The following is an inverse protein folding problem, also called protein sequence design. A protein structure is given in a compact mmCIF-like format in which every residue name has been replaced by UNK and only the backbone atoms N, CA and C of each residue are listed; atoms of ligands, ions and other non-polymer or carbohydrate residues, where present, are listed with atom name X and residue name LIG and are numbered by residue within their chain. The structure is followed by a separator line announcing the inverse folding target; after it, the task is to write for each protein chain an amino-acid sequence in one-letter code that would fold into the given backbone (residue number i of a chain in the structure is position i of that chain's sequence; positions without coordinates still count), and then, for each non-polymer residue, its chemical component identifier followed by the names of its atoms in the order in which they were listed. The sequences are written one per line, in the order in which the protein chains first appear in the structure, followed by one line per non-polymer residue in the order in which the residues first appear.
data_IF_456300167817
#
_entry.id   IF_456300167817
#
_cell.length_a   1.000
_cell.length_b   1.000
_cell.length_c   1.000
_cell.angle_alpha   90.00
_cell.angle_beta   90.00
_cell.angle_gamma   90.00
#
_symmetry.space_group_name_H-M   'P 1'
#
loop_
_entity.id
_entity.type
_entity.pdbx_description
1 polymer ?
#
# COMPACT_ATOMS: atom_id res chain seq x y z
N UNK A 1 -10.27 11.26 10.25
CA UNK A 1 -11.02 12.78 9.98
C UNK A 1 -11.94 12.05 8.57
N UNK A 2 -12.92 12.10 9.17
CA UNK A 2 -14.51 11.91 8.39
C UNK A 2 -14.21 12.93 7.51
N UNK A 3 -14.84 13.02 5.85
CA UNK A 3 -15.01 13.94 4.81
C UNK A 3 -15.96 14.02 4.18
N UNK A 4 -17.31 13.18 4.62
CA UNK A 4 -18.31 13.39 4.36
C UNK A 4 -19.35 14.27 5.01
N UNK A 5 -19.97 15.23 4.38
CA UNK A 5 -20.60 16.17 4.85
C UNK A 5 -22.10 15.81 4.32
N UNK A 6 -23.13 16.55 5.57
CA UNK A 6 -24.60 16.17 4.77
C UNK A 6 -24.90 17.73 4.55
N UNK A 7 -25.28 17.96 2.97
CA UNK A 7 -25.82 18.88 2.49
C UNK A 7 -27.58 18.77 2.08
N UNK A 8 -28.46 19.37 2.49
CA UNK A 8 -29.56 19.32 2.16
C UNK A 8 -30.23 18.00 2.45
N UNK A 9 -29.50 17.36 3.54
CA UNK A 9 -29.82 15.89 3.61
C UNK A 9 -29.49 14.65 3.15
N UNK A 10 -28.11 15.08 1.39
CA UNK A 10 -27.93 14.46 1.26
C UNK A 10 -26.09 14.34 1.52
N UNK A 11 -25.75 13.22 1.30
CA UNK A 11 -24.16 12.83 1.76
C UNK A 11 -23.53 13.19 0.33
N UNK A 12 -22.27 14.05 0.83
CA UNK A 12 -21.40 15.13 0.06
C UNK A 12 -19.84 14.62 0.42
N UNK A 13 -19.15 14.94 -1.09
CA UNK A 13 -17.72 14.12 -0.87
C UNK A 13 -17.28 16.00 -1.15
N UNK A 14 -16.08 16.69 -0.90
CA UNK A 14 -15.33 17.74 -0.87
C UNK A 14 -14.48 17.12 -2.34
N UNK A 15 -14.27 17.55 -3.74
CA UNK A 15 -13.81 17.28 -4.66
C UNK A 15 -11.97 17.38 -4.20
N UNK A 16 -12.08 17.96 -3.46
CA UNK A 16 -10.58 18.08 -2.85
C UNK A 16 -10.22 16.53 -2.22
N UNK A 17 -11.28 16.23 -1.43
CA UNK A 17 -10.96 15.10 -0.77
C UNK A 17 -10.90 13.51 -1.34
N UNK A 18 -11.46 13.97 -2.93
CA UNK A 18 -11.33 12.75 -3.81
C UNK A 18 -10.20 12.04 -3.45
N UNK A 19 -9.07 12.37 -4.18
CA UNK A 19 -7.50 11.80 -4.25
C UNK A 19 -7.30 10.94 -2.76
N UNK A 20 -7.98 11.51 -2.31
CA UNK A 20 -7.06 10.71 -0.71
C UNK A 20 -8.38 9.58 -0.08
N UNK A 21 -10.05 9.78 -0.68
CA UNK A 21 -10.77 8.41 -0.68
C UNK A 21 -10.32 7.76 -1.53
N UNK A 22 -9.69 7.99 -2.60
CA UNK A 22 -9.43 6.66 -3.57
C UNK A 22 -7.78 6.42 -3.09
N UNK A 23 -7.27 6.93 -2.09
CA UNK A 23 -6.05 5.84 -2.44
C UNK A 23 -4.98 6.77 -3.08
N UNK A 24 -4.88 7.93 -3.34
CA UNK A 24 -4.51 8.66 -4.79
C UNK A 24 -4.50 7.58 -6.06
N UNK A 25 -5.96 6.56 -6.37
CA UNK A 25 -5.58 5.79 -7.69
C UNK A 25 -6.18 6.97 -8.43
N UNK A 26 -6.67 7.55 -8.16
CA UNK A 26 -7.43 9.01 -8.90
C UNK A 26 -6.91 10.52 -8.59
N UNK A 27 -5.64 10.84 -9.18
CA UNK A 27 -4.98 12.13 -8.64
C UNK A 27 -6.10 13.09 -9.24
N UNK A 28 -5.29 14.35 -8.65
CA UNK A 28 -6.20 15.63 -9.17
C UNK A 28 -6.56 16.09 -10.31
N UNK A 29 -6.01 15.81 -11.20
CA UNK A 29 -5.78 16.18 -12.79
C UNK A 29 -6.87 15.13 -13.35
N UNK A 30 -6.93 13.76 -12.89
CA UNK A 30 -8.03 12.79 -12.98
C UNK A 30 -9.35 13.04 -12.84
N UNK A 31 -9.13 13.40 -11.80
CA UNK A 31 -10.45 14.22 -10.58
C UNK A 31 -10.75 15.36 -11.78
N UNK A 32 -10.28 16.37 -12.25
CA UNK A 32 -10.75 17.57 -13.33
C UNK A 32 -11.02 16.98 -14.43
N UNK A 33 -10.35 15.85 -15.28
CA UNK A 33 -10.82 15.28 -16.35
C UNK A 33 -12.12 14.81 -16.27
N UNK A 34 -11.86 14.06 -15.29
CA UNK A 34 -13.27 13.54 -15.31
C UNK A 34 -15.12 13.65 -14.89
N UNK A 35 -14.40 14.90 -14.85
CA UNK A 35 -15.70 16.23 -14.59
C UNK A 35 -15.76 17.34 -15.50
N UNK A 36 -14.72 17.54 -16.31
CA UNK A 36 -14.89 18.16 -17.60
C UNK A 36 -15.59 17.09 -19.06
N UNK A 37 -15.34 15.83 -18.49
CA UNK A 37 -15.27 14.87 -19.17
C UNK A 37 -14.78 15.18 -20.45
N UNK A 38 -13.62 15.73 -20.58
CA UNK A 38 -12.58 16.03 -21.37
C UNK A 38 -11.72 14.68 -21.55
N UNK A 39 -11.73 13.34 -20.79
CA UNK A 39 -10.90 12.25 -21.11
C UNK A 39 -11.49 11.20 -22.01
N UNK A 40 -10.79 10.63 -23.02
CA UNK A 40 -11.17 9.63 -24.07
C UNK A 40 -10.84 8.28 -23.33
N UNK A 41 -10.59 8.18 -21.92
CA UNK A 41 -10.04 7.36 -21.49
C UNK A 41 -10.92 6.85 -20.38
N UNK A 42 -10.08 5.88 -19.24
CA UNK A 42 -10.58 5.55 -17.98
C UNK A 42 -11.12 6.54 -17.17
N UNK A 43 -12.27 7.03 -16.82
CA UNK A 43 -12.59 8.07 -15.71
C UNK A 43 -13.90 7.79 -14.75
N UNK A 44 -13.49 8.68 -14.00
CA UNK A 44 -15.13 8.41 -12.86
C UNK A 44 -16.37 9.31 -13.65
N UNK A 45 -17.14 8.36 -14.23
CA UNK A 45 -18.12 8.66 -15.57
C UNK A 45 -19.49 9.26 -14.33
N UNK A 46 -19.84 10.00 -15.28
CA UNK A 46 -21.29 10.21 -14.75
C UNK A 46 -21.62 11.05 -13.62
N UNK A 47 -20.28 11.80 -12.72
CA UNK A 47 -20.33 12.57 -11.85
C UNK A 47 -20.69 13.82 -12.02
N UNK A 48 -21.35 14.23 -11.09
CA UNK A 48 -21.58 15.93 -11.16
C UNK A 48 -21.46 16.63 -10.19
N UNK A 49 -20.36 17.50 -10.47
CA UNK A 49 -19.60 18.55 -9.29
C UNK A 49 -20.58 19.72 -8.91
N UNK A 50 -21.06 20.09 -7.86
CA UNK A 50 -21.93 21.18 -7.68
C UNK A 50 -20.73 22.20 -6.28
N UNK A 51 -21.19 23.34 -6.88
CA UNK A 51 -20.73 24.40 -5.97
C UNK A 51 -21.65 24.44 -4.43
N UNK A 52 -21.20 24.37 -3.73
CA UNK A 52 -22.14 25.26 -2.51
C UNK A 52 -21.84 26.32 -1.96
N UNK A 53 -22.98 26.65 -2.08
CA UNK A 53 -22.99 28.40 -1.45
C UNK A 53 -23.26 28.94 0.22
N UNK A 54 -22.69 30.16 0.45
CA UNK A 54 -22.79 31.08 1.53
C UNK A 54 -24.19 30.48 2.32
N UNK A 55 -25.06 30.89 1.47
CA UNK A 55 -26.57 30.40 1.65
C UNK A 55 -27.30 29.13 2.37
N UNK A 56 -26.46 28.16 1.76
CA UNK A 56 -26.78 26.73 1.92
C UNK A 56 -27.26 26.02 0.68
N UNK A 57 -27.66 26.97 -0.52
CA UNK A 57 -28.04 26.11 -1.65
C UNK A 57 -26.84 26.04 -2.15
N UNK A 58 -27.10 24.86 -4.00
CA UNK A 58 -25.81 24.77 -4.60
C UNK A 58 -26.34 25.10 -5.95
N UNK A 59 -25.07 24.51 -6.77
CA UNK A 59 -25.30 24.62 -7.96
C UNK A 59 -24.66 24.06 -8.99
N UNK A 60 -24.99 23.44 -9.76
CA UNK A 60 -24.33 22.19 -10.37
C UNK A 60 -23.22 23.03 -11.22
N UNK A 61 -22.08 22.32 -11.11
CA UNK A 61 -20.78 23.28 -12.46
C UNK A 61 -21.28 22.46 -13.47
N UNK A 62 -20.81 23.09 -14.56
CA UNK A 62 -20.63 23.07 -15.83
C UNK A 62 -19.45 21.85 -16.60
N UNK A 63 -19.20 21.05 -16.97
CA UNK A 63 -18.01 20.14 -17.64
C UNK A 63 -17.12 21.42 -17.87
N UNK A 64 -17.54 21.88 -18.86
CA UNK A 64 -16.16 22.98 -19.88
C UNK A 64 -15.49 23.90 -18.51
N UNK A 65 -16.25 24.33 -17.53
CA UNK A 65 -15.75 25.14 -15.97
C UNK A 65 -14.52 24.37 -15.55
N UNK A 66 -14.54 22.98 -15.72
CA UNK A 66 -13.40 22.59 -15.16
C UNK A 66 -11.87 22.51 -16.37
N UNK A 67 -11.97 22.93 -17.43
CA UNK A 67 -10.82 22.91 -18.58
C UNK A 67 -10.02 24.18 -17.99
N UNK A 68 -10.31 24.97 -17.04
CA UNK A 68 -9.47 26.28 -16.51
C UNK A 68 -8.82 25.11 -15.43
N UNK A 69 -9.18 24.27 -14.49
CA UNK A 69 -8.82 23.95 -13.87
C UNK A 69 -7.65 22.55 -14.36
N UNK A 70 -8.08 21.76 -15.62
CA UNK A 70 -6.82 21.12 -16.28
C UNK A 70 -5.31 21.76 -15.93
N UNK A 71 -5.93 23.17 -16.98
CA UNK A 71 -4.81 23.91 -17.50
C UNK A 71 -3.64 24.25 -16.35
N UNK A 72 -4.27 25.06 -15.25
CA UNK A 72 -3.38 24.96 -14.25
C UNK A 72 -3.22 23.31 -13.55
N UNK A 73 -3.49 22.56 -13.57
CA UNK A 73 -2.69 21.13 -13.12
C UNK A 73 -1.95 20.46 -14.21
N UNK A 74 -2.01 20.98 -15.24
CA UNK A 74 -1.03 20.72 -16.38
C UNK A 74 -0.07 21.77 -16.34
N UNK A 75 0.08 22.96 -16.09
CA UNK A 75 0.44 23.70 -16.00
C UNK A 75 1.89 23.65 -14.44
N UNK A 76 0.99 23.20 -13.50
CA UNK A 76 2.01 22.43 -12.61
C UNK A 76 2.85 21.72 -13.12
N UNK A 77 2.48 20.33 -13.36
CA UNK A 77 3.25 19.65 -13.82
C UNK A 77 4.21 20.07 -14.78
N UNK A 78 4.07 20.53 -15.83
CA UNK A 78 5.13 21.18 -16.67
C UNK A 78 6.20 21.92 -15.71
N UNK A 79 5.69 22.75 -14.82
CA UNK A 79 6.42 23.60 -13.84
C UNK A 79 7.77 23.25 -13.26
N UNK A 80 6.95 22.02 -12.73
CA UNK A 80 7.68 21.24 -12.14
C UNK A 80 8.88 20.65 -12.62
N UNK A 81 8.51 19.61 -13.83
CA UNK A 81 9.04 18.86 -14.58
C UNK A 81 10.23 20.08 -15.37
N UNK A 82 10.09 21.03 -15.63
CA UNK A 82 11.06 21.99 -16.19
C UNK A 82 11.99 22.32 -15.22
N UNK A 83 11.77 22.08 -14.04
CA UNK A 83 12.62 22.53 -12.66
C UNK A 83 13.70 20.76 -12.87
N UNK A 84 12.64 20.06 -12.18
CA UNK A 84 13.50 18.69 -11.83
C UNK A 84 12.59 17.38 -12.63
N UNK A 85 13.60 17.03 -13.55
CA UNK A 85 12.83 15.83 -14.74
C UNK A 85 12.53 14.75 -13.39
N UNK A 86 13.09 14.65 -12.83
CA UNK A 86 13.14 13.26 -11.36
C UNK A 86 12.04 13.42 -10.89
N UNK A 87 10.79 12.66 -11.10
CA UNK A 87 9.19 12.33 -10.80
C UNK A 87 9.50 11.90 -9.19
N UNK A 88 10.14 11.39 -8.57
CA UNK A 88 10.66 11.06 -7.32
C UNK A 88 10.69 12.17 -6.49
N UNK A 89 11.39 13.29 -6.56
CA UNK A 89 11.38 14.39 -6.13
C UNK A 89 10.83 15.32 -6.54
N UNK A 90 10.03 15.46 -7.73
CA UNK A 90 9.16 16.74 -7.79
C UNK A 90 7.54 15.96 -7.54
N UNK A 91 7.08 14.48 -7.65
CA UNK A 91 5.97 14.22 -6.83
C UNK A 91 5.78 14.72 -5.35
N UNK A 92 6.28 14.86 -4.25
CA UNK A 92 6.12 15.27 -3.07
C UNK A 92 5.41 16.55 -3.34
N UNK A 93 6.27 17.60 -4.23
CA UNK A 93 5.74 18.70 -4.07
C UNK A 93 4.72 18.73 -5.07
N UNK A 94 4.23 18.21 -5.87
CA UNK A 94 2.78 18.52 -6.66
C UNK A 94 1.92 17.84 -6.28
N UNK A 95 1.82 16.76 -5.29
CA UNK A 95 0.99 16.83 -4.29
C UNK A 95 0.59 17.44 -3.30
N UNK A 96 1.09 18.13 -2.71
CA UNK A 96 1.27 19.26 -1.81
C UNK A 96 0.23 20.85 -2.42
N UNK A 97 1.07 20.43 -3.70
CA UNK A 97 0.54 22.17 -4.88
C UNK A 97 -0.50 21.79 -5.81
N UNK A 98 -1.02 20.27 -5.85
CA UNK A 98 -2.13 20.35 -7.07
C UNK A 98 -3.56 20.39 -6.31
N UNK A 99 -3.68 19.79 -4.44
CA UNK A 99 -4.68 20.07 -4.31
C UNK A 99 -5.58 21.35 -4.10
N UNK A 100 -4.58 22.29 -3.76
CA UNK A 100 -5.80 23.70 -3.42
C UNK A 100 -6.07 24.28 -5.12
N UNK A 101 -4.90 23.61 -6.12
CA UNK A 101 -5.81 23.83 -7.14
C UNK A 101 -7.37 23.42 -8.03
N UNK A 102 -7.91 22.77 -7.26
CA UNK A 102 -8.88 22.00 -7.09
C UNK A 102 -10.14 22.90 -6.68
N UNK A 103 -11.14 23.16 -7.01
CA UNK A 103 -11.88 24.49 -6.23
C UNK A 103 -12.29 24.05 -4.78
N UNK A 104 -12.39 25.52 -4.03
CA UNK A 104 -12.89 25.21 -3.14
C UNK A 104 -14.49 25.02 -2.86
N UNK A 105 -15.38 24.52 -1.69
CA UNK A 105 -16.32 24.79 -1.82
C UNK A 105 -17.06 23.44 -2.87
N UNK A 106 -16.41 23.06 -3.83
CA UNK A 106 -16.91 22.38 -4.43
C UNK A 106 -17.13 20.35 -3.83
N UNK A 107 -18.26 19.98 -4.41
CA UNK A 107 -18.30 18.39 -3.88
C UNK A 107 -19.03 17.96 -5.05
N UNK A 108 -19.36 16.65 -4.86
CA UNK A 108 -19.99 15.75 -5.35
C UNK A 108 -20.83 14.92 -4.43
N UNK A 109 -21.89 14.28 -4.76
CA UNK A 109 -23.05 12.98 -3.78
C UNK A 109 -21.40 11.72 -3.74
N UNK A 110 -21.78 11.50 -2.79
CA UNK A 110 -21.19 10.08 -2.01
C UNK A 110 -21.65 9.16 -3.03
N UNK A 111 -22.90 8.76 -3.04
CA UNK A 111 -23.67 7.92 -4.05
C UNK A 111 -23.17 7.64 -5.29
N UNK A 112 -23.07 9.02 -5.45
CA UNK A 112 -22.78 9.53 -7.27
C UNK A 112 -21.25 8.81 -7.44
N UNK A 113 -20.06 9.47 -6.45
CA UNK A 113 -18.90 8.66 -5.98
C UNK A 113 -18.95 7.24 -6.10
N UNK A 114 -19.81 6.69 -5.60
CA UNK A 114 -19.40 5.47 -4.95
C UNK A 114 -19.49 4.58 -6.69
N UNK A 115 -20.99 5.02 -7.06
CA UNK A 115 -21.91 4.62 -8.15
C UNK A 115 -20.23 4.58 -9.49
N UNK A 116 -19.70 5.87 -9.71
CA UNK A 116 -18.68 5.83 -10.53
C UNK A 116 -17.49 5.07 -10.49
N UNK A 117 -16.78 4.98 -8.98
CA UNK A 117 -15.79 4.41 -8.27
C UNK A 117 -16.34 3.01 -9.12
N UNK A 118 -17.47 2.68 -8.29
CA UNK A 118 -17.29 1.02 -9.02
C UNK A 118 -17.16 0.83 -10.76
N UNK A 119 -17.87 1.22 -11.45
CA UNK A 119 -17.23 1.33 -12.47
C UNK A 119 -15.82 1.40 -13.29
N UNK A 120 -15.47 2.56 -12.43
CA UNK A 120 -13.88 2.60 -12.70
C UNK A 120 -13.03 1.66 -12.34
N UNK A 121 -13.54 1.38 -10.70
CA UNK A 121 -12.51 0.40 -10.49
C UNK A 121 -12.73 -1.31 -11.24
N UNK A 122 -13.51 -1.40 -11.64
CA UNK A 122 -14.36 -2.63 -12.31
C UNK A 122 -13.07 -2.82 -14.33
N UNK A 123 -13.16 -0.96 -14.52
CA UNK A 123 -11.90 -1.45 -15.79
C UNK A 123 -10.59 -1.66 -15.55
N UNK A 124 -10.44 -1.08 -14.21
CA UNK A 124 -8.56 -0.90 -13.58
C UNK A 124 -8.17 -2.48 -13.05
N UNK A 125 -9.02 -2.71 -12.62
CA UNK A 125 -8.98 -4.22 -11.67
C UNK A 125 -7.84 -5.15 -12.29
N UNK A 126 -6.60 -5.42 -13.16
CA UNK A 126 -6.18 -5.88 -13.53
C UNK A 126 -4.55 -6.15 -12.83
N UNK A 127 -4.61 -5.33 -11.31
CA UNK A 127 -3.38 -5.32 -11.03
C UNK A 127 -3.24 -6.42 -10.19
N UNK A 128 -2.05 -7.04 -10.50
CA UNK A 128 -1.40 -7.95 -9.88
C UNK A 128 -0.52 -7.45 -8.71
N UNK A 129 -1.21 -7.40 -7.45
CA UNK A 129 -0.55 -7.09 -5.99
C UNK A 129 -1.06 -6.36 -5.44
N UNK A 130 -2.12 -6.56 -5.39
CA UNK A 130 -3.24 -5.56 -4.96
C UNK A 130 -3.23 -5.95 -3.13
N UNK A 131 -3.48 -4.88 -2.56
CA UNK A 131 -3.03 -4.77 -1.02
C UNK A 131 -4.38 -4.98 -0.23
N UNK A 132 -4.58 -5.55 0.53
CA UNK A 132 -6.42 -5.41 0.99
C UNK A 132 -6.78 -4.31 1.42
N UNK A 133 -8.03 -4.03 0.23
CA UNK A 133 -8.99 -2.65 0.48
C UNK A 133 -8.34 -1.57 -0.74
N UNK A 134 -7.44 -2.11 -1.69
CA UNK A 134 -6.88 -1.21 -2.60
C UNK A 134 -8.27 -0.52 -3.52
N UNK A 135 -8.96 -1.63 -3.34
CA UNK A 135 -10.53 -1.50 -4.69
C UNK A 135 -11.71 -0.56 -3.44
N UNK A 136 -11.64 -0.29 -2.60
CA UNK A 136 -12.44 0.31 -1.51
C UNK A 136 -12.17 1.94 -1.14
N UNK A 137 -13.58 2.60 -1.01
CA UNK A 137 -13.66 4.15 -0.62
C UNK A 137 -13.30 4.31 0.27
N UNK A 138 -12.38 4.87 0.81
CA UNK A 138 -11.98 5.17 2.30
C UNK A 138 -12.46 6.81 3.06
N UNK A 139 -13.78 6.93 2.86
CA UNK A 139 -14.67 7.93 3.40
C UNK A 139 -13.91 8.71 4.80
N UNK A 140 -12.66 7.92 5.31
CA UNK A 140 -12.22 8.48 6.67
C UNK A 140 -10.28 8.57 6.31
N UNK A 141 -9.88 9.11 5.38
CA UNK A 141 -9.00 8.98 4.95
C UNK A 141 -7.70 9.39 5.34
N UNK A 142 -6.17 9.21 6.18
CA UNK A 142 -5.31 9.61 6.48
C UNK A 142 -4.87 11.14 5.81
N UNK A 143 -5.23 12.37 5.92
CA UNK A 143 -5.11 13.30 5.52
C UNK A 143 -3.52 13.90 5.72
N UNK A 144 -2.29 14.11 5.70
CA UNK A 144 -1.38 14.90 6.13
C UNK A 144 -1.16 16.20 7.36
N UNK A 145 -1.30 16.56 8.19
CA UNK A 145 -1.23 17.71 8.99
C UNK A 145 -2.54 18.36 8.85
N UNK A 146 -2.63 19.49 10.01
CA UNK A 146 -3.92 20.16 10.24
C UNK A 146 -4.84 20.98 9.05
N UNK A 147 -3.24 21.73 8.61
CA UNK A 147 -3.54 22.91 7.14
C UNK A 147 -4.08 21.93 5.99
N UNK A 148 -3.72 20.99 5.85
CA UNK A 148 -3.99 20.17 4.69
C UNK A 148 -5.79 19.46 4.63
N UNK A 149 -5.80 19.15 6.28
CA UNK A 149 -7.13 18.64 6.33
C UNK A 149 -8.62 19.96 6.69
N UNK A 150 -7.92 21.40 6.83
CA UNK A 150 -8.72 22.87 6.77
C UNK A 150 -8.85 22.75 4.85
N UNK A 151 -8.08 22.70 4.27
CA UNK A 151 -7.88 22.82 2.84
C UNK A 151 -8.88 22.10 2.17
N UNK A 152 -8.72 21.03 2.40
CA UNK A 152 -9.68 19.67 1.87
C UNK A 152 -11.02 20.36 1.86
N UNK A 153 -11.48 20.61 3.28
CA UNK A 153 -13.02 21.07 3.42
C UNK A 153 -13.30 22.47 3.17
N UNK A 154 -12.29 23.54 3.14
CA UNK A 154 -12.24 24.69 2.49
C UNK A 154 -13.85 25.08 1.82
N UNK A 155 -14.68 26.16 2.11
CA UNK A 155 -15.86 26.49 1.56
C UNK A 155 -16.79 25.21 1.53
N UNK A 156 -17.01 24.26 2.12
CA UNK A 156 -18.15 23.37 2.96
C UNK A 156 -18.74 23.79 4.00
N UNK A 157 -19.76 23.91 4.67
CA UNK A 157 -20.54 23.81 5.79
C UNK A 157 -19.24 22.72 6.72
N UNK A 158 -19.00 23.95 7.60
CA UNK A 158 -17.83 22.74 8.59
C UNK A 158 -19.07 22.03 9.49
N UNK A 159 -18.79 20.91 9.55
CA UNK A 159 -19.45 20.07 10.34
C UNK A 159 -18.41 20.03 11.86
N UNK A 160 -19.14 20.92 11.84
CA UNK A 160 -19.32 21.18 13.76
C UNK A 160 -20.36 19.99 14.10
N UNK A 161 -19.06 18.87 14.69
CA UNK A 161 -20.09 17.65 15.02
C UNK A 161 -21.42 18.08 15.83
N UNK A 162 -22.52 18.27 15.02
CA UNK A 162 -23.71 18.27 15.13
C UNK A 162 -24.17 17.19 16.37
N UNK A 163 -24.00 17.82 17.68
CA UNK A 163 -23.85 16.86 18.77
C UNK A 163 -25.52 17.39 18.87
N UNK A 164 -26.40 16.92 17.79
CA UNK A 164 -27.94 16.94 17.90
C UNK A 164 -28.42 16.08 19.19
N UNK A 165 -28.84 16.69 20.03
CA UNK A 165 -29.36 15.58 20.98
C UNK A 165 -30.67 15.03 20.69
N UNK A 166 -30.70 13.58 19.54
CA UNK A 166 -31.10 12.96 19.69
C UNK A 166 -31.24 12.37 20.78
N UNK A 167 -32.65 11.69 21.34
CA UNK A 167 -33.00 11.32 22.24
C UNK A 167 -32.10 10.11 22.47
N UNK A 168 -31.50 10.09 23.95
CA UNK A 168 -30.49 9.07 23.96
C UNK A 168 -31.11 7.64 24.30
N UNK A 169 -31.55 7.02 23.12
CA UNK A 169 -31.13 5.84 23.13
C UNK A 169 -30.35 5.40 24.16
N UNK A 170 -30.32 5.29 25.46
CA UNK A 170 -28.69 4.71 25.88
C UNK A 170 -28.58 3.35 25.02
N UNK A 171 -27.31 3.60 24.74
CA UNK A 171 -26.34 2.43 23.75
C UNK A 171 -26.89 0.79 25.34
N UNK A 172 -27.50 0.05 23.92
CA UNK A 172 -27.50 -1.24 24.28
C UNK A 172 -26.86 -1.88 25.22
N UNK A 173 -27.25 -1.81 26.57
CA UNK A 173 -26.20 -3.08 27.34
C UNK A 173 -25.79 -4.11 27.17
N UNK A 174 -24.42 -4.36 27.97
CA UNK A 174 -23.93 -5.48 27.40
C UNK A 174 -25.06 -6.29 27.36
N UNK A 175 -26.10 -6.33 28.24
CA UNK A 175 -27.17 -7.52 28.50
C UNK A 175 -28.05 -8.01 27.35
N UNK A 176 -28.53 -6.30 26.54
CA UNK A 176 -29.49 -5.92 25.53
C UNK A 176 -28.50 -6.74 24.02
N UNK A 177 -27.12 -6.19 23.89
CA UNK A 177 -26.14 -7.06 23.13
C UNK A 177 -26.15 -8.20 22.72
N UNK A 178 -26.17 -9.01 24.37
CA UNK A 178 -25.74 -10.41 24.09
C UNK A 178 -26.85 -11.19 24.22
N UNK A 179 -28.14 -10.40 24.50
CA UNK A 179 -29.36 -10.55 23.79
C UNK A 179 -30.00 -10.62 22.19
N UNK A 180 -29.61 -9.43 21.59
CA UNK A 180 -29.31 -9.46 19.92
C UNK A 180 -28.67 -10.64 19.41
N UNK A 181 -26.95 -11.15 20.11
CA UNK A 181 -26.32 -11.79 19.14
C UNK A 181 -26.87 -13.60 19.32
N UNK A 182 -27.61 -13.73 20.67
CA UNK A 182 -28.38 -14.86 21.07
C UNK A 182 -29.24 -15.43 19.88
N UNK A 183 -29.75 -14.03 18.98
CA UNK A 183 -31.12 -14.21 17.95
C UNK A 183 -30.84 -14.11 17.06
N UNK A 184 -29.76 -14.17 17.08
CA UNK A 184 -29.04 -14.80 15.48
C UNK A 184 -28.39 -16.34 15.09
N UNK A 185 -28.46 -16.82 14.22
CA UNK A 185 -28.53 -18.34 13.72
C UNK A 185 -27.14 -18.48 14.03
N UNK A 186 -26.22 -17.29 13.65
CA UNK A 186 -24.65 -17.04 13.54
C UNK A 186 -23.95 -16.12 14.37
N UNK A 187 -22.51 -16.33 14.43
CA UNK A 187 -21.71 -15.15 15.15
C UNK A 187 -20.43 -15.55 14.37
N UNK A 188 -19.53 -13.92 14.81
CA UNK A 188 -18.38 -14.16 14.61
C UNK A 188 -17.48 -14.39 15.21
N UNK A 189 -16.06 -15.25 14.76
CA UNK A 189 -15.08 -15.46 16.40
C UNK A 189 -15.12 -14.35 17.07
N UNK A 190 -15.17 -13.53 16.78
CA UNK A 190 -15.07 -11.75 17.79
C UNK A 190 -16.47 -11.86 18.88
N UNK A 191 -17.55 -12.18 17.98
CA UNK A 191 -18.75 -12.63 18.50
C UNK A 191 -19.25 -13.21 18.83
N UNK A 192 -18.38 -14.86 19.23
CA UNK A 192 -18.99 -15.87 19.99
C UNK A 192 -17.19 -15.66 21.48
N UNK A 193 -16.52 -14.96 21.02
CA UNK A 193 -15.72 -14.59 22.44
C UNK A 193 -16.31 -13.40 23.42
N UNK A 194 -17.07 -12.32 22.97
CA UNK A 194 -17.86 -11.18 23.42
C UNK A 194 -19.28 -12.26 24.62
N UNK A 195 -19.83 -13.27 23.92
CA UNK A 195 -19.93 -14.04 24.43
C UNK A 195 -19.80 -14.93 25.02
N UNK A 196 -18.69 -15.34 25.31
CA UNK A 196 -18.02 -16.34 26.26
C UNK A 196 -17.31 -15.41 27.81
N UNK A 197 -16.77 -14.30 27.08
CA UNK A 197 -15.92 -13.27 28.58
C UNK A 197 -17.50 -12.94 28.97
N UNK A 198 -18.09 -12.50 28.00
CA UNK A 198 -19.19 -11.02 28.75
C UNK A 198 -18.77 -9.88 28.71
N UNK A 199 -17.57 -9.48 28.52
CA UNK A 199 -16.90 -8.52 27.58
C UNK A 199 -16.61 -7.52 26.17
N UNK A 200 -16.91 -6.62 26.29
CA UNK A 200 -17.19 -6.03 25.00
C UNK A 200 -15.70 -5.69 24.25
N UNK A 201 -15.57 -5.39 23.31
CA UNK A 201 -14.09 -4.77 22.80
C UNK A 201 -13.23 -5.96 22.70
N UNK A 202 -12.12 -5.36 22.50
CA UNK A 202 -10.04 -5.82 22.22
C UNK A 202 -9.87 -5.73 23.37
N UNK A 203 -10.37 -7.15 24.64
CA UNK A 203 -9.49 -7.07 25.48
C UNK A 203 -8.63 -8.30 25.99
N UNK A 204 -7.87 -8.19 26.71
CA UNK A 204 -6.94 -9.40 27.13
C UNK A 204 -7.48 -10.80 27.03
N UNK A 205 -8.84 -10.61 27.57
CA UNK A 205 -10.00 -11.62 28.10
C UNK A 205 -10.20 -12.34 26.76
N UNK A 206 -10.62 -11.12 25.70
CA UNK A 206 -11.74 -11.41 24.51
C UNK A 206 -10.53 -11.97 23.37
N UNK A 207 -9.20 -11.56 23.98
CA UNK A 207 -8.23 -12.30 22.66
C UNK A 207 -7.79 -13.60 23.28
N UNK A 208 -7.95 -14.16 24.55
CA UNK A 208 -7.46 -15.32 25.18
C UNK A 208 -8.77 -16.54 24.29
N UNK A 209 -9.86 -15.78 24.79
CA UNK A 209 -11.14 -16.29 24.05
C UNK A 209 -11.21 -16.32 22.37
N UNK A 210 -10.46 -15.46 21.65
CA UNK A 210 -10.29 -15.91 20.52
C UNK A 210 -9.88 -17.35 19.90
N UNK A 211 -8.11 -16.97 20.76
CA UNK A 211 -7.32 -18.02 20.94
C UNK A 211 -7.85 -19.57 20.50
N UNK A 212 -8.26 -19.51 21.66
CA UNK A 212 -9.32 -20.90 22.38
C UNK A 212 -10.41 -21.00 20.64
N UNK A 213 -10.89 -20.21 20.27
CA UNK A 213 -12.20 -20.53 19.48
C UNK A 213 -11.38 -21.18 18.54
N UNK A 214 -10.30 -20.58 17.69
CA UNK A 214 -9.99 -20.77 16.93
C UNK A 214 -9.19 -22.05 16.58
N UNK A 215 -8.17 -22.21 17.72
CA UNK A 215 -7.52 -23.56 17.97
C UNK A 215 -8.85 -24.65 17.96
N UNK A 216 -9.76 -24.44 18.29
CA UNK A 216 -10.86 -25.67 18.53
C UNK A 216 -11.56 -26.17 16.84
N UNK A 217 -11.61 -24.64 16.00
CA UNK A 217 -11.99 -24.50 15.08
C UNK A 217 -11.06 -25.53 13.67
N UNK A 218 -9.85 -24.98 14.05
CA UNK A 218 -8.44 -25.75 13.70
C UNK A 218 -8.31 -27.11 13.75
N UNK A 219 -8.51 -27.76 15.08
CA UNK A 219 -8.52 -28.90 15.57
C UNK A 219 -9.81 -30.14 14.87
N UNK A 220 -11.00 -29.17 15.09
CA UNK A 220 -12.67 -29.57 13.96
C UNK A 220 -13.20 -29.82 15.42
N UNK A 221 -12.86 -29.28 16.54
CA UNK A 221 -13.45 -29.59 17.54
C UNK A 221 -15.08 -28.74 17.62
N UNK A 222 -14.99 -27.20 16.84
CA UNK A 222 -15.94 -26.57 16.57
C UNK A 222 -16.32 -26.18 14.98
N UNK A 223 -17.38 -27.02 14.87
CA UNK A 223 -17.70 -27.07 13.06
C UNK A 223 -18.12 -25.39 12.62
N UNK A 224 -17.19 -24.62 11.68
CA UNK A 224 -17.52 -23.52 11.41
C UNK A 224 -18.45 -23.40 10.15
N UNK A 225 -19.49 -22.30 10.36
CA UNK A 225 -20.46 -22.23 9.31
C UNK A 225 -19.61 -21.79 7.57
N UNK A 226 -18.76 -20.76 8.18
CA UNK A 226 -17.65 -20.30 7.04
C UNK A 226 -16.62 -19.99 7.53
N UNK A 227 -15.55 -20.50 6.44
CA UNK A 227 -13.93 -20.32 7.10
C UNK A 227 -13.66 -19.51 6.27
N UNK A 228 -12.96 -18.44 6.54
CA UNK A 228 -12.05 -17.20 6.15
C UNK A 228 -10.73 -17.18 6.33
N UNK A 229 -9.59 -17.66 6.02
CA UNK A 229 -8.42 -17.72 6.00
C UNK A 229 -7.75 -15.81 5.86
N UNK A 230 -7.12 -15.33 6.53
CA UNK A 230 -5.88 -14.47 6.35
C UNK A 230 -5.00 -14.54 5.53
N UNK A 231 -5.12 -13.97 4.88
CA UNK A 231 -3.77 -14.24 3.96
C UNK A 231 -2.32 -13.00 3.71
N UNK A 232 -1.95 -13.53 4.55
CA UNK A 232 -0.63 -13.09 4.58
C UNK A 232 0.93 -13.53 3.80
N UNK A 233 0.53 -14.47 3.30
CA UNK A 233 1.82 -15.26 2.41
C UNK A 233 1.13 -16.23 1.61
N UNK A 234 0.43 -15.67 0.45
CA UNK A 234 0.04 -16.22 -0.55
C UNK A 234 0.93 -17.25 -1.57
N UNK A 235 2.07 -17.06 -1.25
CA UNK A 235 3.18 -17.63 -2.39
C UNK A 235 4.05 -18.40 -1.18
N UNK A 236 3.60 -18.94 -0.54
CA UNK A 236 4.29 -19.91 0.32
C UNK A 236 3.37 -21.02 1.30
N UNK A 237 1.89 -21.53 0.16
CA UNK A 237 1.13 -21.95 1.11
C UNK A 237 1.05 -23.22 1.45
N UNK A 238 1.46 -23.54 2.70
CA UNK A 238 0.86 -24.64 3.97
C UNK A 238 -0.32 -24.91 4.37
N UNK A 239 -1.00 -25.31 4.29
CA UNK A 239 -2.27 -25.35 4.52
C UNK A 239 -1.88 -25.17 5.95
N UNK A 240 -1.24 -26.27 6.84
CA UNK A 240 -0.94 -25.91 8.31
C UNK A 240 -0.81 -24.34 9.38
N UNK A 241 -0.76 -23.59 8.21
CA UNK A 241 0.04 -22.08 9.13
C UNK A 241 -0.90 -20.65 8.74
N UNK A 242 -2.18 -21.12 7.91
CA UNK A 242 -3.13 -20.38 7.50
C UNK A 242 -3.86 -19.56 8.86
N UNK A 243 -3.82 -18.41 8.94
CA UNK A 243 -4.87 -17.66 10.41
C UNK A 243 -5.86 -17.46 10.26
N UNK A 244 -6.58 -18.13 10.89
CA UNK A 244 -8.15 -17.73 10.80
C UNK A 244 -8.69 -16.50 10.92
N UNK A 245 -9.20 -16.16 9.84
CA UNK A 245 -9.93 -14.43 9.93
C UNK A 245 -10.79 -14.30 11.00
N UNK A 246 -10.40 -13.79 12.26
CA UNK A 246 -11.54 -13.66 13.35
C UNK A 246 -13.42 -13.16 13.06
N UNK A 247 -13.23 -11.83 12.38
CA UNK A 247 -13.70 -11.30 12.22
C UNK A 247 -14.82 -11.51 10.63
N UNK A 248 -14.35 -11.97 9.75
CA UNK A 248 -15.28 -12.85 8.89
C UNK A 248 -15.64 -14.43 8.96
N UNK A 249 -14.43 -15.13 9.93
CA UNK A 249 -15.21 -16.58 10.10
C UNK A 249 -16.54 -16.60 10.92
N UNK A 250 -17.50 -17.26 10.48
CA UNK A 250 -18.55 -17.66 11.24
C UNK A 250 -18.75 -18.89 12.09
N UNK A 251 -19.35 -18.80 12.86
CA UNK A 251 -19.59 -20.11 13.14
C UNK A 251 -21.32 -20.48 13.76
N UNK A 252 -22.30 -21.11 13.57
CA UNK A 252 -23.40 -21.26 13.98
C UNK A 252 -23.23 -21.44 15.40
N UNK A 253 -24.41 -20.60 16.20
CA UNK A 253 -24.60 -20.17 17.81
C UNK A 253 -25.03 -21.39 18.10
N UNK A 254 -25.68 -22.44 17.58
CA UNK A 254 -26.07 -24.20 18.07
C UNK A 254 -24.70 -24.77 18.77
N UNK A 255 -23.90 -24.67 17.29
CA UNK A 255 -22.40 -25.11 17.32
C UNK A 255 -21.30 -24.51 18.67
N UNK A 256 -21.93 -23.15 18.45
CA UNK A 256 -20.81 -22.40 19.61
C UNK A 256 -21.50 -23.24 21.11
N UNK A 257 -22.81 -23.03 21.53
CA UNK A 257 -23.26 -23.34 22.61
C UNK A 257 -23.09 -24.89 23.23
N UNK A 258 -22.87 -25.94 22.08
CA UNK A 258 -22.46 -27.45 22.30
C UNK A 258 -21.05 -26.93 22.77
N UNK A 259 -20.05 -26.67 21.63
CA UNK A 259 -18.75 -26.56 22.24
C UNK A 259 -18.60 -26.02 23.42
N UNK A 260 -19.45 -24.88 23.90
CA UNK A 260 -19.59 -24.10 25.00
C UNK A 260 -19.92 -25.68 26.43
N UNK A 261 -20.48 -26.42 26.08
CA UNK A 261 -21.16 -27.08 27.08
C UNK A 261 -20.02 -28.05 27.39
N UNK A 262 -19.29 -28.32 26.43
CA UNK A 262 -17.76 -29.11 26.85
C UNK A 262 -17.24 -28.70 27.88
N UNK A 263 -17.01 -27.21 28.66
CA UNK A 263 -16.07 -26.45 29.34
C UNK A 263 -16.80 -26.59 30.66
N UNK A 264 -16.39 -27.49 31.61
CA UNK A 264 -16.81 -27.36 32.91
C UNK A 264 -16.87 -25.68 34.03
N UNK A 265 -17.65 -25.70 34.08
CA UNK A 265 -18.55 -24.31 34.66
C UNK A 265 -17.71 -23.08 34.98
N UNK A 266 -17.00 -22.48 34.72
CA UNK A 266 -16.93 -20.56 34.39
C UNK A 266 -16.26 -20.32 35.94
N UNK A 267 -15.90 -21.28 37.14
CA UNK A 267 -15.11 -20.72 38.08
C UNK A 267 -13.63 -20.96 38.02
N UNK A 268 -13.20 -21.79 37.13
CA UNK A 268 -11.72 -22.16 36.65
C UNK A 268 -11.39 -21.43 35.45
N UNK A 269 -11.90 -20.49 34.89
CA UNK A 269 -11.41 -19.65 33.62
C UNK A 269 -10.84 -19.28 33.66
N UNK A 270 -10.98 -18.34 34.58
CA UNK A 270 -10.14 -16.83 34.84
C UNK A 270 -8.30 -17.37 34.23
N UNK A 271 -8.68 -18.50 35.14
CA UNK A 271 -7.02 -19.11 35.71
C UNK A 271 -6.57 -19.67 34.37
N UNK A 272 -7.07 -20.54 33.52
CA UNK A 272 -6.73 -20.90 32.04
C UNK A 272 -6.28 -19.37 31.10
N UNK A 273 -7.62 -18.71 30.76
CA UNK A 273 -7.25 -17.82 30.22
C UNK A 273 -6.08 -16.74 30.71
N UNK A 274 -5.94 -16.44 31.92
CA UNK A 274 -4.93 -16.22 32.07
C UNK A 274 -3.34 -16.98 31.97
N UNK A 275 -2.99 -17.80 32.00
CA UNK A 275 -2.30 -19.26 31.66
C UNK A 275 -1.97 -19.26 29.78
N UNK A 276 -2.83 -18.70 29.54
CA UNK A 276 -2.58 -19.05 27.90
C UNK A 276 -1.89 -17.34 27.42
N UNK A 277 -2.37 -16.65 28.31
CA UNK A 277 -1.98 -15.05 27.93
C UNK A 277 -0.24 -14.76 28.62
N UNK A 278 0.13 -16.03 29.17
CA UNK A 278 1.41 -15.70 29.65
C UNK A 278 2.60 -16.12 28.56
N UNK A 279 1.84 -17.31 28.02
CA UNK A 279 2.44 -18.47 27.03
C UNK A 279 3.45 -17.61 25.45
N UNK A 280 2.33 -16.59 25.05
CA UNK A 280 2.98 -15.96 23.83
C UNK A 280 3.68 -14.66 24.47
N UNK A 281 4.07 -14.26 25.03
CA UNK A 281 5.26 -13.30 25.09
C UNK A 281 6.54 -14.06 25.80
N UNK A 282 7.13 -14.47 25.02
CA UNK A 282 8.85 -14.06 24.98
C UNK A 282 9.40 -14.39 23.61
N UNK A 283 9.40 -12.70 23.49
CA UNK A 283 10.57 -12.43 22.48
C UNK A 283 11.60 -11.74 23.20
N UNK A 284 13.19 -11.67 22.37
CA UNK A 284 14.31 -11.65 23.90
C UNK A 284 14.30 -10.14 24.23
N UNK A 285 14.72 -10.02 25.15
CA UNK A 285 14.87 -8.23 25.40
C UNK A 285 16.59 -8.52 25.62
N UNK A 286 17.15 -7.75 24.95
CA UNK A 286 18.16 -7.00 24.71
C UNK A 286 18.42 -5.79 26.14
N UNK A 287 18.95 -6.67 27.33
CA UNK A 287 19.78 -5.64 28.49
C UNK A 287 21.34 -6.21 29.44
N UNK A 288 22.26 -5.85 28.45
CA UNK A 288 23.40 -5.47 29.48
C UNK A 288 24.15 -4.39 28.78
N UNK A 289 24.01 -3.49 29.66
CA UNK A 289 25.60 -2.62 30.05
C UNK A 289 25.32 -1.42 30.74
N UNK A 290 25.46 -1.37 31.75
CA UNK A 290 25.42 -0.19 33.06
C UNK A 290 26.95 0.33 32.87
N UNK A 291 26.90 1.65 32.48
CA UNK A 291 27.90 1.92 33.83
C UNK A 291 29.31 2.28 33.77
N UNK A 292 30.55 3.37 33.37
CA UNK A 292 31.58 2.90 33.99
C UNK A 292 32.60 4.26 33.69
N UNK A 293 32.61 5.29 34.47
CA UNK A 293 33.59 6.50 34.37
C UNK A 293 35.09 6.05 33.66
N UNK A 294 35.45 7.20 32.91
CA UNK A 294 36.43 8.20 33.72
C UNK A 294 37.29 8.84 32.67
N UNK A 295 37.92 9.99 32.72
CA UNK A 295 38.28 11.57 32.34
C UNK A 295 39.71 10.85 31.52
N UNK A 296 40.22 11.47 30.12
CA UNK A 296 41.53 11.83 29.76
C UNK A 296 41.17 12.45 28.51
N UNK A 297 41.88 13.70 27.98
CA UNK A 297 42.20 13.73 26.73
C UNK A 297 43.84 14.55 27.10
N UNK A 298 45.03 14.30 25.99
CA UNK A 298 45.48 15.36 25.89
C UNK A 298 46.31 15.50 24.26
N UNK A 299 46.21 16.77 24.12
CA UNK A 299 45.95 17.52 22.72
C UNK A 299 47.81 16.70 22.70
N UNK A 300 48.26 16.94 21.09
CA UNK A 300 49.75 17.65 20.29
C UNK A 300 49.30 16.80 19.13
N UNK A 301 49.19 18.28 18.14
CA UNK A 301 50.23 18.75 17.02
C UNK A 301 51.03 18.13 16.44
N UNK A 302 50.71 18.51 14.88
CA UNK A 302 51.60 18.51 13.74
C UNK A 302 53.35 18.87 13.84
N UNK A 303 53.72 18.61 12.91
CA UNK A 303 53.49 18.43 11.32
C UNK A 303 54.90 17.65 10.88
N UNK A 304 55.42 17.75 9.62
CA UNK A 304 55.27 17.37 8.21
C UNK A 304 56.40 16.58 7.69
N UNK A 305 56.17 16.40 6.25
CA UNK A 305 56.84 15.95 5.12
C UNK A 305 58.50 15.58 4.85
N UNK A 306 58.88 14.97 4.23
CA UNK A 306 59.37 15.60 2.96
C UNK A 306 59.68 14.52 2.10
N UNK A 307 59.04 14.42 0.41
CA UNK A 307 59.88 14.02 -0.74
C UNK A 307 61.43 13.98 -1.19
N UNK A 308 61.20 12.53 -1.79
CA UNK A 308 62.27 12.29 -2.58
C UNK A 308 62.18 10.78 -3.75
N UNK A 309 62.20 11.59 -4.92
CA UNK A 309 62.58 11.15 -6.17
C UNK A 309 63.40 9.47 -6.14
N UNK A 310 63.20 8.96 -6.92
CA UNK A 310 64.08 8.69 -8.40
C UNK A 310 64.62 6.59 -8.45
N UNK A 311 64.61 6.39 -9.26
CA UNK A 311 65.15 5.25 -10.08
C UNK A 311 64.95 4.25 -10.07
N UNK A 312 65.15 3.30 -11.33
CA UNK A 312 64.80 1.75 -11.50
C UNK A 312 65.74 0.51 -11.73
N UNK A 313 64.59 -0.80 -11.16
CA UNK A 313 65.62 -1.96 -11.74
C UNK A 313 64.42 -3.21 -11.99
N UNK A 314 64.60 -3.32 -13.92
CA UNK A 314 65.27 -4.08 -14.79
C UNK A 314 65.16 -5.63 -13.55
N UNK A 315 64.19 -6.96 -14.15
CA UNK A 315 64.18 -7.61 -14.32
C UNK A 315 64.55 -9.07 -13.52
N UNK A 316 63.56 -9.66 -13.14
CA UNK A 316 63.74 -11.57 -13.12
C UNK A 316 62.70 -12.12 -12.97
N UNK A 317 62.27 -12.69 -13.93
CA UNK A 317 61.27 -13.88 -14.58
C UNK A 317 61.42 -15.21 -13.20
N UNK A 318 59.79 -15.20 -12.30
CA UNK A 318 60.02 -16.16 -11.72
C UNK A 318 58.29 -16.69 -11.38
N UNK A 319 58.30 -17.83 -12.56
CA UNK A 319 56.67 -18.76 -12.83
C UNK A 319 56.36 -19.08 -11.14
N UNK A 320 55.47 -18.39 -11.06
CA UNK A 320 54.39 -19.07 -10.00
C UNK A 320 53.03 -18.62 -10.20
N UNK A 321 52.08 -19.77 -11.13
CA UNK A 321 50.80 -20.21 -11.29
C UNK A 321 50.05 -19.70 -9.71
N UNK A 322 49.81 -18.22 -10.60
CA UNK A 322 48.73 -17.47 -9.58
C UNK A 322 47.25 -17.60 -10.76
N UNK A 323 46.31 -18.56 -10.13
CA UNK A 323 45.31 -18.42 -10.34
C UNK A 323 44.51 -16.94 -10.70
N UNK A 324 44.68 -17.28 -11.79
CA UNK A 324 43.70 -15.97 -12.78
C UNK A 324 42.59 -15.33 -12.16
N UNK A 325 42.81 -14.44 -11.19
CA UNK A 325 41.49 -13.51 -10.39
C UNK A 325 41.06 -13.53 -12.13
N UNK A 326 39.92 -14.01 -12.38
CA UNK A 326 39.06 -14.05 -13.66
C UNK A 326 38.31 -12.07 -13.47
N UNK A 327 39.15 -11.29 -14.17
CA UNK A 327 38.03 -10.12 -14.21
C UNK A 327 37.09 -10.24 -14.10
N UNK A 328 36.23 -9.85 -13.60
CA UNK A 328 34.73 -10.32 -13.64
C UNK A 328 34.12 -9.85 -14.76
N UNK A 329 33.75 -11.05 -16.06
CA UNK A 329 33.19 -10.69 -17.17
C UNK A 329 32.17 -9.68 -16.84
N UNK A 330 31.88 -8.44 -17.36
CA UNK A 330 31.34 -7.43 -17.52
C UNK A 330 29.62 -8.07 -18.03
N UNK A 331 28.95 -8.77 -17.28
CA UNK A 331 27.90 -8.97 -17.74
C UNK A 331 27.27 -8.42 -18.95
N UNK A 332 26.63 -7.18 -17.89
CA UNK A 332 26.01 -5.91 -18.75
C UNK A 332 26.46 -5.41 -19.99
N UNK A 333 27.87 -5.59 -20.32
CA UNK A 333 28.35 -5.53 -21.95
C UNK A 333 28.21 -6.35 -22.79
N UNK A 334 28.28 -7.73 -22.32
CA UNK A 334 27.99 -8.96 -22.78
C UNK A 334 26.22 -9.04 -23.27
N UNK A 335 25.47 -8.79 -22.33
CA UNK A 335 24.39 -8.58 -22.83
C UNK A 335 23.95 -7.67 -23.45
N UNK A 336 24.61 -6.40 -23.10
CA UNK A 336 24.37 -5.20 -24.24
C UNK A 336 24.13 -5.43 -26.06
N UNK A 337 26.01 -6.07 -26.25
CA UNK A 337 25.92 -6.51 -26.99
C UNK A 337 25.23 -7.84 -27.97
N UNK A 338 24.49 -8.61 -27.39
CA UNK A 338 23.59 -9.66 -27.56
C UNK A 338 22.35 -8.94 -28.12
N UNK A 339 22.12 -7.62 -27.20
CA UNK A 339 20.55 -6.38 -27.63
C UNK A 339 21.13 -6.39 -28.79
N UNK A 340 22.13 -5.45 -29.24
CA UNK A 340 22.86 -5.08 -30.27
C UNK A 340 22.40 -6.16 -31.70
N UNK A 341 23.02 -7.29 -31.54
CA UNK A 341 22.76 -8.12 -32.64
C UNK A 341 21.54 -8.79 -32.64
N UNK A 342 20.59 -8.74 -31.77
CA UNK A 342 19.01 -9.24 -31.90
C UNK A 342 18.43 -7.49 -32.30
N UNK A 343 18.96 -6.45 -32.23
CA UNK A 343 18.43 -5.53 -32.90
C UNK A 343 18.69 -5.30 -34.23
N UNK A 344 19.70 -5.32 -34.68
CA UNK A 344 20.52 -5.17 -36.14
C UNK A 344 19.54 -6.93 -36.95
N UNK A 345 19.57 -8.27 -36.14
CA UNK A 345 18.83 -9.18 -36.82
C UNK A 345 17.45 -8.90 -37.15
N UNK A 346 16.75 -8.34 -36.32
CA UNK A 346 15.59 -7.62 -36.47
C UNK A 346 15.38 -6.71 -37.92
N UNK A 347 15.63 -5.42 -37.47
CA UNK A 347 16.59 -4.42 -38.30
C UNK A 347 16.14 -5.00 -40.13
N UNK A 348 17.56 -6.07 -40.28
CA UNK A 348 17.35 -6.43 -41.70
C UNK A 348 16.14 -7.00 -42.31
N UNK A 349 15.39 -8.18 -41.24
CA UNK A 349 13.80 -8.36 -40.90
C UNK A 349 12.98 -7.51 -41.04
N UNK A 350 12.72 -6.31 -40.73
CA UNK A 350 11.89 -5.36 -40.82
C UNK A 350 10.64 -5.74 -40.18
N UNK A 351 11.26 -6.19 -38.75
CA UNK A 351 10.48 -6.67 -37.61
C UNK A 351 11.03 -6.01 -36.29
N UNK A 352 10.23 -5.09 -35.40
CA UNK A 352 11.00 -4.68 -34.27
C UNK A 352 10.20 -5.82 -33.53
N UNK A 353 10.91 -5.70 -32.15
CA UNK A 353 10.43 -6.08 -30.99
C UNK A 353 10.45 -4.61 -29.71
N UNK A 354 9.17 -4.89 -28.97
CA UNK A 354 9.28 -4.20 -27.62
C UNK A 354 10.59 -4.70 -26.91
N UNK A 355 11.19 -3.35 -25.91
CA UNK A 355 12.20 -3.33 -25.48
C UNK A 355 12.00 -4.43 -24.25
N UNK A 356 10.73 -5.15 -23.35
CA UNK A 356 10.34 -6.24 -23.15
C UNK A 356 10.93 -7.70 -23.81
N UNK A 357 10.59 -7.56 -25.15
CA UNK A 357 10.83 -8.89 -26.15
C UNK A 357 12.37 -8.62 -26.05
N UNK A 358 13.29 -7.52 -26.61
CA UNK A 358 14.38 -7.99 -26.31
C UNK A 358 15.15 -8.11 -25.35
N UNK A 359 14.54 -7.77 -24.27
CA UNK A 359 14.92 -8.06 -22.80
C UNK A 359 14.84 -9.54 -22.50
N UNK A 360 13.76 -10.36 -22.94
CA UNK A 360 13.74 -11.70 -22.64
C UNK A 360 14.80 -12.31 -23.54
N UNK A 361 14.77 -12.32 -24.70
CA UNK A 361 15.31 -12.84 -26.20
C UNK A 361 17.37 -12.96 -25.39
N UNK A 362 17.60 -11.42 -25.08
CA UNK A 362 19.24 -11.25 -24.32
C UNK A 362 19.60 -12.53 -23.63
N UNK A 363 18.05 -12.58 -22.30
CA UNK A 363 17.99 -13.15 -21.62
C UNK A 363 18.02 -14.38 -21.76
N UNK A 364 17.62 -15.22 -22.70
CA UNK A 364 17.87 -16.65 -23.39
C UNK A 364 19.14 -16.98 -23.75
N UNK A 365 19.91 -16.14 -25.01
CA UNK A 365 21.04 -15.77 -25.43
C UNK A 365 21.96 -15.75 -24.50
N UNK A 366 22.12 -15.05 -23.19
CA UNK A 366 23.25 -15.02 -22.10
C UNK A 366 22.89 -16.56 -21.57
N UNK A 367 22.20 -17.77 -21.62
CA UNK A 367 22.21 -18.70 -21.14
C UNK A 367 22.53 -19.99 -21.95
N UNK A 368 22.51 -19.48 -22.85
CA UNK A 368 22.72 -20.38 -24.31
C UNK A 368 24.71 -19.98 -24.50
N UNK A 369 25.00 -18.97 -23.78
CA UNK A 369 26.42 -18.73 -23.94
C UNK A 369 26.98 -18.69 -22.38
N UNK A 370 26.19 -19.10 -21.42
CA UNK A 370 26.52 -19.60 -20.71
C UNK A 370 27.54 -18.05 -19.74
N UNK A 371 26.88 -16.84 -19.83
CA UNK A 371 27.18 -15.90 -19.32
C UNK A 371 26.36 -15.38 -17.92
N UNK A 372 27.26 -15.43 -17.01
CA UNK A 372 26.45 -15.17 -15.47
C UNK A 372 26.32 -13.81 -14.90
N UNK A 373 25.54 -13.36 -14.34
CA UNK A 373 25.71 -12.38 -13.78
C UNK A 373 26.81 -12.93 -12.12
N UNK A 374 26.41 -10.81 -11.39
CA UNK A 374 27.75 -11.44 -9.79
C UNK A 374 27.11 -12.03 -9.17
N UNK A 375 25.90 -13.04 -9.80
CA UNK A 375 24.75 -13.58 -8.77
C UNK A 375 24.45 -15.19 -8.88
N UNK A 376 25.37 -15.37 -10.30
CA UNK A 376 25.65 -16.49 -11.45
C UNK A 376 24.19 -17.01 -11.82
N UNK A 377 23.47 -17.62 -12.62
CA UNK A 377 22.54 -17.30 -13.75
C UNK A 377 21.23 -16.40 -13.36
N UNK A 378 21.06 -15.71 -14.16
CA UNK A 378 19.88 -14.55 -14.16
C UNK A 378 18.73 -15.00 -15.44
N UNK A 379 17.68 -15.50 -14.54
CA UNK A 379 16.37 -16.07 -15.14
C UNK A 379 15.27 -14.72 -15.36
N UNK A 380 15.77 -13.76 -14.53
CA UNK A 380 14.41 -12.61 -14.85
C UNK A 380 15.01 -11.88 -15.85
N UNK A 381 14.45 -11.87 -17.31
CA UNK A 381 14.54 -10.70 -18.26
C UNK A 381 14.14 -9.21 -17.84
N UNK A 382 13.49 -8.87 -16.42
CA UNK A 382 13.65 -7.78 -15.78
C UNK A 382 15.33 -7.11 -15.02
N UNK A 383 15.95 -7.88 -14.80
CA UNK A 383 16.89 -7.66 -14.42
C UNK A 383 18.18 -7.11 -15.51
N UNK A 384 17.98 -7.66 -16.66
CA UNK A 384 19.05 -7.48 -17.91
C UNK A 384 18.29 -6.31 -18.12
N UNK A 385 16.93 -6.20 -18.64
CA UNK A 385 16.03 -4.74 -18.85
C UNK A 385 16.44 -3.56 -18.08
N UNK A 386 16.62 -3.72 -16.52
CA UNK A 386 16.72 -2.58 -15.50
C UNK A 386 17.85 -2.31 -15.77
N UNK A 387 19.25 -3.74 -15.45
CA UNK A 387 20.67 -2.90 -15.12
C UNK A 387 21.17 -3.14 -16.55
N UNK A 388 21.41 -4.13 -17.56
CA UNK A 388 22.05 -3.51 -18.65
C UNK A 388 21.70 -2.83 -19.89
N UNK A 389 20.35 -2.83 -19.95
CA UNK A 389 19.53 -2.14 -21.21
C UNK A 389 19.28 -0.99 -20.51
N UNK A 390 19.09 -0.63 -19.10
CA UNK A 390 18.73 0.53 -18.76
C UNK A 390 17.78 1.61 -19.32
N UNK A 391 16.81 0.55 -19.29
CA UNK A 391 15.25 0.95 -19.92
C UNK A 391 15.58 1.90 -21.26
N UNK A 392 14.49 2.72 -21.21
CA UNK A 392 14.74 3.66 -22.67
C UNK A 392 16.03 3.86 -22.65
N UNK A 393 17.03 4.07 -22.49
CA UNK A 393 18.17 4.62 -22.56
C UNK A 393 19.02 3.77 -23.62
N UNK A 394 19.03 2.55 -23.49
CA UNK A 394 19.81 1.69 -24.62
C UNK A 394 18.94 2.17 -25.91
N UNK A 395 17.54 2.05 -26.00
CA UNK A 395 16.88 2.58 -26.49
C UNK A 395 16.68 3.86 -27.10
N UNK A 396 16.75 4.84 -26.77
CA UNK A 396 16.76 6.08 -27.68
C UNK A 396 18.18 6.54 -28.33
N UNK A 397 19.01 5.94 -28.39
CA UNK A 397 20.13 5.95 -29.34
C UNK A 397 19.71 5.13 -30.61
N UNK A 398 19.28 3.57 -30.80
CA UNK A 398 18.96 3.39 -31.72
C UNK A 398 17.88 3.86 -33.21
N UNK A 399 18.48 4.14 -34.27
CA UNK A 399 17.49 4.61 -35.43
C UNK A 399 16.21 3.97 -35.33
N UNK A 400 15.24 4.55 -35.71
CA UNK A 400 13.77 4.59 -36.11
C UNK A 400 14.02 4.10 -37.28
#
# INVERSE_FOLDING_TARGET
MNVVFCISGREAIPVRAIPYVTGWDVSPDMVAQSLANSSDGVRLDRLTACQYHVDGSHTPILPKEWDGIEDLLRGLSASLEAKNSNRDITRPQWLKESIPLLPAGVFVWRDELENSWFRFSAQTSTRKGERPNDGMLNFSPMIPGALLREQVCEGLPFQRAVTESAPQVPPPTISDRQSILRRRKSVTIQEAAELLTGIEGWTKENRAAIALIREAVQNGELEPESVRYWNEDAWTFDGSRAAIDQFSTTITLANFDAWRAFFPAVESHTNEISKHGHAVSQAPTDEDFATGRDDNWPHTLHPPVPDSTRTPNTIRSGETENAAEANPRDWMRDARAIADECFEHDTQNNCRDSLDGYSRRVTDEMQKRNIHGPRGLIDNHKTVQRDALQGEKWWKHKKK
#
